data_IF_210053540605
#
_entry.id   IF_210053540605
#
_cell.length_a   1.000
_cell.length_b   1.000
_cell.length_c   1.000
_cell.angle_alpha   90.00
_cell.angle_beta   90.00
_cell.angle_gamma   90.00
#
_symmetry.space_group_name_H-M   'P 1'
#
loop_
_entity.id
_entity.type
_entity.pdbx_description
1 polymer ?
#
# COMPACT_ATOMS: atom_id res chain seq x y z
N UNK A 1 1.56 -7.83 18.63
CA UNK A 1 0.64 -7.10 19.09
C UNK A 1 0.79 -6.01 20.45
N UNK A 2 0.79 -5.10 19.75
CA UNK A 2 1.92 -3.72 20.69
C UNK A 2 0.85 -2.53 21.18
N UNK A 3 1.11 -2.30 22.09
CA UNK A 3 0.37 -1.17 22.78
C UNK A 3 0.35 -0.16 22.21
N UNK A 4 -0.20 0.36 21.78
CA UNK A 4 -0.32 2.07 20.88
C UNK A 4 -1.15 3.02 21.60
N UNK A 5 -0.37 3.86 22.92
CA UNK A 5 -1.23 4.94 23.10
C UNK A 5 -1.12 5.93 22.74
N UNK A 6 -2.17 6.43 21.95
CA UNK A 6 -2.43 7.11 20.49
C UNK A 6 -3.34 8.53 21.17
N UNK A 7 -3.11 9.38 22.13
CA UNK A 7 -4.12 10.64 22.48
C UNK A 7 -4.41 11.30 21.12
N UNK A 8 -4.46 11.34 20.46
CA UNK A 8 -4.66 11.93 18.92
C UNK A 8 -6.48 11.47 18.36
N UNK A 9 -6.70 10.35 19.03
CA UNK A 9 -7.87 9.51 18.78
C UNK A 9 -9.51 10.30 19.74
N UNK A 10 -8.93 11.05 20.71
CA UNK A 10 -9.25 11.57 21.73
C UNK A 10 -10.07 12.72 21.45
N UNK A 11 -9.56 13.39 20.42
CA UNK A 11 -9.57 14.94 20.06
C UNK A 11 -10.92 14.63 20.10
N UNK A 12 -12.16 15.24 19.87
CA UNK A 12 -13.20 15.46 19.42
C UNK A 12 -13.39 15.93 17.98
N UNK A 13 -13.23 15.52 16.88
CA UNK A 13 -13.07 15.74 15.70
C UNK A 13 -14.16 16.36 15.24
N UNK A 14 -15.26 17.74 14.93
CA UNK A 14 -16.34 18.12 14.69
C UNK A 14 -16.52 18.00 13.26
N UNK A 15 -15.55 17.09 12.53
CA UNK A 15 -15.76 16.82 11.30
C UNK A 15 -16.54 15.38 11.16
N UNK A 16 -16.42 14.78 12.26
CA UNK A 16 -17.22 13.62 12.21
C UNK A 16 -18.41 14.11 12.89
N UNK A 17 -18.87 15.10 13.66
CA UNK A 17 -20.38 15.80 13.85
C UNK A 17 -21.08 15.79 12.52
N UNK A 18 -21.27 15.52 11.55
CA UNK A 18 -22.18 15.78 10.42
C UNK A 18 -23.41 15.42 11.12
N UNK A 19 -24.24 15.87 11.62
CA UNK A 19 -25.67 15.88 12.02
C UNK A 19 -26.00 14.95 10.83
N UNK A 20 -26.54 15.56 9.78
CA UNK A 20 -27.11 15.84 7.81
C UNK A 20 -26.84 13.88 7.72
N UNK A 21 -25.42 13.85 8.16
CA UNK A 21 -24.96 12.15 7.72
C UNK A 21 -25.45 11.36 9.12
N UNK A 22 -25.60 11.78 10.18
CA UNK A 22 -25.84 10.80 11.24
C UNK A 22 -27.56 10.92 10.84
N UNK A 23 -28.08 11.72 10.79
CA UNK A 23 -29.38 11.38 9.96
C UNK A 23 -29.88 10.91 8.68
N UNK A 24 -29.04 10.76 7.79
CA UNK A 24 -29.41 10.03 6.75
C UNK A 24 -28.86 8.33 7.32
N UNK A 25 -28.47 8.37 7.97
CA UNK A 25 -27.77 6.55 8.71
C UNK A 25 -29.13 6.49 9.43
N UNK A 26 -29.10 7.09 10.29
CA UNK A 26 -30.97 6.69 11.10
C UNK A 26 -32.15 6.84 10.07
N UNK A 27 -31.78 7.26 8.67
CA UNK A 27 -33.04 6.56 7.74
C UNK A 27 -32.45 6.31 6.42
N UNK A 28 -31.70 5.78 6.58
CA UNK A 28 -31.16 4.41 6.08
C UNK A 28 -32.39 3.36 5.71
N UNK A 29 -32.37 3.04 4.55
CA UNK A 29 -33.20 1.45 3.82
C UNK A 29 -33.12 0.67 4.93
N UNK A 30 -32.12 0.51 5.64
CA UNK A 30 -31.58 -0.63 6.60
C UNK A 30 -32.57 -0.04 7.75
N UNK A 31 -32.56 0.72 8.40
CA UNK A 31 -33.42 1.40 9.92
C UNK A 31 -34.57 1.29 9.39
N UNK A 32 -35.17 1.67 8.37
CA UNK A 32 -36.92 1.09 7.97
C UNK A 32 -36.94 -0.27 8.12
N UNK A 33 -36.16 -0.95 8.08
CA UNK A 33 -36.83 -2.50 7.70
C UNK A 33 -36.45 -3.38 9.16
N UNK A 34 -35.54 -2.21 9.95
CA UNK A 34 -35.32 -2.53 11.03
C UNK A 34 -36.27 -2.45 11.59
N UNK A 35 -37.21 -1.31 11.50
CA UNK A 35 -38.19 -0.67 12.33
C UNK A 35 -39.34 -1.77 12.09
N UNK A 36 -39.51 -2.28 10.80
CA UNK A 36 -40.71 -2.48 9.98
C UNK A 36 -40.39 -4.50 10.91
N UNK A 37 -39.74 -4.70 10.30
CA UNK A 37 -39.25 -6.23 11.92
C UNK A 37 -39.49 -5.83 13.65
N UNK A 38 -39.08 -4.64 13.65
CA UNK A 38 -39.35 -4.89 15.07
C UNK A 38 -41.43 -4.71 15.72
N UNK A 39 -42.05 -4.05 14.50
CA UNK A 39 -43.38 -3.77 14.16
C UNK A 39 -43.89 -4.55 14.34
N UNK A 40 -43.45 -5.80 13.45
CA UNK A 40 -43.83 -7.46 13.11
C UNK A 40 -43.48 -8.27 14.74
N UNK A 41 -43.03 -8.01 14.89
CA UNK A 41 -42.02 -8.73 16.87
C UNK A 41 -43.26 -8.45 17.58
N UNK A 42 -43.74 -7.23 17.41
CA UNK A 42 -44.65 -6.36 18.76
C UNK A 42 -46.30 -7.54 18.51
N UNK A 43 -46.12 -7.27 17.06
CA UNK A 43 -47.18 -7.90 16.42
C UNK A 43 -47.82 -9.24 17.10
N UNK A 44 -46.41 -10.29 16.48
CA UNK A 44 -46.51 -11.51 16.77
C UNK A 44 -46.56 -11.82 18.47
N UNK A 45 -46.12 -11.06 18.62
CA UNK A 45 -45.89 -11.21 20.99
C UNK A 45 -46.99 -10.21 21.17
N UNK A 46 -47.78 -9.73 20.51
CA UNK A 46 -49.11 -9.38 21.08
C UNK A 46 -50.53 -10.45 20.93
N UNK A 47 -50.06 -10.61 19.63
CA UNK A 47 -51.00 -11.83 18.97
C UNK A 47 -50.87 -13.59 20.01
N UNK A 48 -49.54 -13.48 19.87
CA UNK A 48 -49.60 -15.01 21.00
C UNK A 48 -50.13 -14.14 22.72
N UNK A 49 -50.36 -13.72 23.32
CA UNK A 49 -50.78 -13.06 24.32
C UNK A 49 -52.29 -12.70 24.26
N UNK A 50 -52.56 -12.20 23.16
CA UNK A 50 -54.26 -12.35 23.14
C UNK A 50 -54.39 -13.23 22.83
N UNK A 51 -53.90 -14.86 22.47
CA UNK A 51 -54.35 -16.22 22.07
C UNK A 51 -54.24 -16.62 23.51
N UNK A 52 -53.64 -16.65 24.19
CA UNK A 52 -53.02 -17.39 25.40
C UNK A 52 -54.21 -17.08 26.40
N UNK A 53 -54.35 -15.74 26.58
CA UNK A 53 -55.37 -14.74 27.44
C UNK A 53 -57.29 -15.21 27.22
N UNK A 54 -56.71 -15.78 25.77
CA UNK A 54 -58.59 -16.10 25.07
C UNK A 54 -58.40 -17.57 25.76
N UNK A 55 -57.51 -18.21 25.45
CA UNK A 55 -57.40 -19.77 25.82
C UNK A 55 -58.27 -19.95 27.44
N UNK A 56 -57.48 -18.68 28.22
CA UNK A 56 -57.47 -19.57 29.59
C UNK A 56 -58.96 -18.48 29.82
N UNK A 57 -59.28 -17.88 29.46
CA UNK A 57 -60.80 -17.11 29.47
C UNK A 57 -61.57 -17.34 30.37
N UNK A 58 -62.00 -18.37 30.30
CA UNK A 58 -63.02 -19.16 31.49
C UNK A 58 -62.29 -19.42 32.58
N UNK A 59 -61.05 -19.75 32.69
CA UNK A 59 -60.49 -19.51 33.84
C UNK A 59 -60.61 -18.59 34.75
N UNK A 60 -60.60 -17.38 34.66
CA UNK A 60 -60.57 -16.40 35.32
C UNK A 60 -61.44 -16.04 36.18
N UNK A 61 -62.83 -16.69 35.93
CA UNK A 61 -64.42 -16.68 37.27
C UNK A 61 -63.71 -17.22 38.08
N UNK A 62 -63.23 -18.49 37.82
CA UNK A 62 -63.00 -19.44 39.24
C UNK A 62 -61.96 -19.26 40.01
N UNK A 63 -61.13 -18.24 39.90
CA UNK A 63 -60.17 -17.52 40.76
C UNK A 63 -60.74 -16.89 41.79
N UNK A 64 -62.10 -16.13 41.45
CA UNK A 64 -62.47 -15.41 42.68
C UNK A 64 -62.95 -16.35 43.69
N UNK A 65 -63.16 -17.86 43.23
CA UNK A 65 -63.69 -18.96 44.51
C UNK A 65 -62.36 -19.69 44.81
N UNK A 66 -61.54 -19.22 44.49
CA UNK A 66 -60.15 -19.85 44.79
C UNK A 66 -59.39 -19.47 46.09
N UNK A 67 -58.44 -20.57 46.80
CA UNK A 67 -58.06 -19.82 48.42
C UNK A 67 -56.16 -19.14 47.60
N UNK A 68 -55.74 -17.94 47.91
CA UNK A 68 -55.11 -17.15 47.99
C UNK A 68 -53.51 -18.58 46.98
N UNK A 69 -53.10 -19.41 47.27
CA UNK A 69 -52.06 -19.60 47.34
C UNK A 69 -52.48 -20.38 45.96
N UNK A 70 -53.96 -21.16 45.78
CA UNK A 70 -54.21 -22.18 44.26
C UNK A 70 -53.97 -20.39 43.16
N UNK A 71 -54.96 -19.75 43.63
CA UNK A 71 -55.19 -18.19 42.55
C UNK A 71 -53.39 -17.69 42.05
N UNK A 72 -52.27 -17.81 43.23
CA UNK A 72 -51.51 -17.63 42.64
C UNK A 72 -50.47 -18.50 41.72
N UNK A 73 -50.94 -19.73 42.53
CA UNK A 73 -50.43 -20.95 41.13
C UNK A 73 -50.80 -21.06 39.88
N UNK A 74 -51.68 -20.83 39.63
CA UNK A 74 -52.44 -21.06 38.73
C UNK A 74 -51.90 -19.60 37.90
N UNK A 75 -52.12 -18.46 38.21
CA UNK A 75 -51.46 -17.44 37.46
C UNK A 75 -50.30 -17.25 37.30
N UNK A 76 -49.55 -18.16 37.69
CA UNK A 76 -47.99 -18.37 37.62
C UNK A 76 -47.56 -19.06 36.44
N UNK A 77 -48.86 -20.61 36.13
CA UNK A 77 -48.83 -21.23 35.43
C UNK A 77 -49.30 -20.35 33.67
N UNK A 78 -50.38 -19.55 34.07
CA UNK A 78 -50.55 -19.13 32.79
C UNK A 78 -49.66 -17.97 32.52
N UNK A 79 -48.70 -17.39 33.30
CA UNK A 79 -47.93 -16.77 32.90
C UNK A 79 -46.62 -17.85 32.12
N UNK A 80 -46.36 -18.52 32.79
CA UNK A 80 -44.95 -19.17 32.07
C UNK A 80 -45.41 -19.86 30.84
N UNK A 81 -46.71 -20.21 30.73
CA UNK A 81 -47.27 -20.81 29.11
C UNK A 81 -47.66 -19.65 28.00
N UNK A 82 -47.66 -18.66 28.59
CA UNK A 82 -47.28 -17.17 27.71
C UNK A 82 -45.80 -16.98 27.81
N UNK A 83 -45.33 -16.78 28.79
CA UNK A 83 -43.50 -16.47 28.21
C UNK A 83 -42.96 -17.39 27.08
N UNK A 84 -43.79 -18.88 27.59
CA UNK A 84 -42.86 -19.75 26.65
C UNK A 84 -43.38 -20.25 25.47
N UNK A 85 -44.79 -19.71 25.23
CA UNK A 85 -45.26 -19.70 23.83
C UNK A 85 -45.03 -18.36 23.17
N UNK A 86 -44.47 -17.10 23.63
CA UNK A 86 -44.07 -15.98 23.13
C UNK A 86 -42.35 -16.13 23.27
N UNK A 87 -41.50 -16.91 23.79
CA UNK A 87 -40.30 -16.90 23.60
C UNK A 87 -40.16 -18.05 22.37
N UNK A 88 -40.83 -18.66 22.09
CA UNK A 88 -40.69 -20.43 20.68
C UNK A 88 -41.51 -18.90 19.79
N UNK A 89 -42.42 -18.15 19.94
CA UNK A 89 -42.77 -17.43 18.50
C UNK A 89 -41.30 -16.92 17.97
N UNK A 90 -40.80 -16.11 18.82
CA UNK A 90 -39.78 -14.79 19.21
C UNK A 90 -38.03 -15.86 18.51
N UNK A 91 -38.36 -16.96 18.88
CA UNK A 91 -37.11 -17.61 18.52
C UNK A 91 -37.27 -18.34 16.88
N UNK A 92 -38.51 -18.26 16.56
CA UNK A 92 -38.47 -19.30 15.00
C UNK A 92 -38.28 -17.43 14.32
N UNK A 93 -38.87 -16.24 14.74
CA UNK A 93 -38.96 -15.09 14.15
C UNK A 93 -37.59 -14.69 14.06
N UNK A 94 -36.31 -14.99 14.73
CA UNK A 94 -35.01 -14.74 15.28
C UNK A 94 -34.44 -15.24 14.03
N UNK A 95 -34.84 -16.86 13.94
CA UNK A 95 -33.78 -17.89 13.02
C UNK A 95 -34.12 -17.30 11.63
N UNK A 96 -35.30 -16.40 11.14
CA UNK A 96 -35.48 -15.61 10.03
C UNK A 96 -34.75 -14.82 9.95
N UNK A 97 -34.48 -13.81 10.96
CA UNK A 97 -34.50 -12.22 10.70
C UNK A 97 -32.53 -12.47 10.77
N UNK A 98 -31.61 -13.88 11.34
CA UNK A 98 -30.42 -14.07 11.67
C UNK A 98 -30.28 -14.57 9.59
N UNK A 99 -31.00 -15.12 9.49
CA UNK A 99 -30.80 -15.72 7.50
C UNK A 99 -30.69 -14.23 6.88
N UNK A 100 -31.44 -13.28 7.14
CA UNK A 100 -31.66 -12.42 6.31
C UNK A 100 -30.20 -11.62 6.46
N UNK A 101 -30.12 -11.20 7.83
CA UNK A 101 -28.64 -10.65 8.53
C UNK A 101 -27.86 -11.23 7.98
N UNK A 102 -27.42 -12.38 7.79
CA UNK A 102 -26.19 -13.24 7.13
C UNK A 102 -26.49 -12.91 5.32
N UNK A 103 -27.40 -12.81 4.87
CA UNK A 103 -27.33 -12.66 3.65
C UNK A 103 -27.11 -11.67 3.17
N UNK A 104 -27.54 -10.71 3.91
CA UNK A 104 -27.31 -9.29 3.25
C UNK A 104 -25.95 -8.75 3.75
N UNK A 105 -25.35 -9.69 4.80
CA UNK A 105 -23.34 -9.06 4.96
C UNK A 105 -23.26 -9.65 4.31
N UNK A 106 -23.22 -10.67 3.53
CA UNK A 106 -22.13 -11.52 2.65
C UNK A 106 -22.27 -10.87 1.50
N UNK A 107 -23.49 -10.58 0.66
CA UNK A 107 -23.75 -9.48 -0.73
C UNK A 107 -22.77 -8.42 -0.42
N UNK A 108 -23.35 -7.49 0.64
CA UNK A 108 -22.54 -6.70 1.41
C UNK A 108 -20.55 -6.41 0.95
N UNK A 109 -19.91 -7.68 1.19
CA UNK A 109 -18.72 -8.02 1.02
C UNK A 109 -18.39 -8.49 -0.24
N UNK A 110 -19.15 -8.71 -1.00
CA UNK A 110 -19.27 -9.05 -2.46
C UNK A 110 -18.65 -7.94 -2.89
N UNK A 111 -17.48 -7.98 -3.46
CA UNK A 111 -16.68 -6.53 -4.51
C UNK A 111 -17.12 -6.92 -6.22
N UNK A 112 -17.59 -5.72 -6.15
CA UNK A 112 -17.74 -5.84 -8.61
C UNK A 112 -17.11 -6.05 -9.19
N UNK A 113 -17.05 -6.56 -10.40
CA UNK A 113 -15.73 -6.78 -10.91
C UNK A 113 -14.92 -5.62 -11.61
N UNK A 114 -15.31 -4.29 -10.90
CA UNK A 114 -14.68 -3.11 -11.33
C UNK A 114 -14.10 -2.51 -9.90
N UNK A 115 -14.46 -2.54 -8.89
CA UNK A 115 -13.81 -2.52 -7.54
C UNK A 115 -12.79 -3.31 -7.43
N UNK A 116 -12.59 -4.85 -7.88
CA UNK A 116 -11.29 -5.75 -7.80
C UNK A 116 -10.43 -4.52 -9.02
N UNK A 117 -10.76 -4.36 -9.81
CA UNK A 117 -9.82 -3.90 -11.18
C UNK A 117 -9.20 -2.57 -10.23
N UNK A 118 -9.99 -2.27 -9.47
CA UNK A 118 -9.34 -0.20 -8.81
C UNK A 118 -8.90 -0.81 -7.67
N UNK A 119 -9.02 -1.54 -6.97
CA UNK A 119 -8.10 -2.33 -6.24
C UNK A 119 -6.68 -3.02 -6.66
N UNK A 120 -6.78 -3.93 -7.59
CA UNK A 120 -5.58 -4.03 -8.29
C UNK A 120 -4.74 -2.87 -8.82
N UNK A 121 -5.36 -1.60 -9.32
CA UNK A 121 -4.71 -0.62 -9.96
C UNK A 121 -4.10 -0.25 -8.30
N UNK A 122 -4.67 0.30 -7.63
CA UNK A 122 -3.89 0.33 -6.32
C UNK A 122 -2.99 -0.08 -5.76
N UNK A 123 -3.10 -1.45 -5.68
CA UNK A 123 -1.79 -2.19 -4.75
C UNK A 123 -0.78 -2.64 -5.71
N UNK A 124 -0.84 -3.16 -7.20
CA UNK A 124 -0.03 -2.98 -7.83
C UNK A 124 0.85 -1.79 -8.22
N UNK A 125 0.01 -0.31 -8.48
CA UNK A 125 0.45 0.46 -9.32
C UNK A 125 0.10 0.37 -10.83
N UNK A 126 0.16 1.72 -11.16
CA UNK A 126 -0.54 1.60 -12.63
C UNK A 126 1.22 1.01 -13.41
N UNK A 127 1.34 0.37 -13.90
CA UNK A 127 2.60 -0.21 -14.78
C UNK A 127 3.17 0.66 -15.49
N UNK A 128 2.27 1.97 -16.21
CA UNK A 128 2.78 2.89 -17.59
C UNK A 128 3.37 4.02 -15.70
N UNK A 129 3.20 4.12 -14.86
CA UNK A 129 4.06 5.08 -13.83
C UNK A 129 5.30 3.83 -13.57
N UNK A 130 5.13 2.70 -13.34
CA UNK A 130 6.31 2.20 -12.54
C UNK A 130 7.22 1.88 -13.58
N UNK A 131 6.74 2.22 -14.74
CA UNK A 131 7.93 1.96 -16.56
C UNK A 131 8.40 3.87 -15.90
N UNK A 132 7.71 4.57 -16.05
CA UNK A 132 8.34 6.02 -15.97
C UNK A 132 8.99 5.90 -15.00
N UNK A 133 8.83 6.04 -13.72
CA UNK A 133 9.76 5.92 -12.50
C UNK A 133 11.10 5.28 -12.84
N UNK A 134 11.42 4.43 -13.85
CA UNK A 134 12.53 3.44 -13.80
C UNK A 134 13.21 4.14 -15.34
N UNK A 135 12.39 5.14 -15.96
CA UNK A 135 12.63 5.59 -17.02
C UNK A 135 13.79 7.10 -16.48
N UNK A 136 13.16 7.67 -15.80
CA UNK A 136 13.53 8.94 -15.33
C UNK A 136 14.55 8.62 -13.96
N UNK A 137 14.84 7.23 -13.52
CA UNK A 137 15.48 7.04 -12.37
C UNK A 137 16.90 7.34 -13.31
N UNK A 138 16.90 5.66 -14.31
CA UNK A 138 17.75 6.22 -15.60
C UNK A 138 19.05 7.01 -16.08
N UNK A 139 17.49 8.18 -16.73
CA UNK A 139 17.85 9.74 -16.86
C UNK A 139 18.32 10.54 -16.35
N UNK A 140 18.43 10.36 -14.85
CA UNK A 140 18.85 11.03 -13.48
C UNK A 140 20.40 10.34 -13.68
N UNK A 141 20.32 8.59 -13.41
CA UNK A 141 21.79 8.25 -13.26
C UNK A 141 22.53 8.73 -14.82
N UNK A 142 21.97 8.80 -15.64
CA UNK A 142 23.26 9.53 -16.80
C UNK A 142 23.12 10.43 -17.02
N UNK A 143 22.63 11.64 -16.42
CA UNK A 143 23.10 13.10 -16.02
C UNK A 143 23.76 13.09 -15.47
N UNK A 144 23.63 12.68 -13.93
CA UNK A 144 24.82 12.33 -13.14
C UNK A 144 26.19 12.39 -13.55
N UNK A 145 26.30 10.90 -13.90
CA UNK A 145 27.69 10.30 -14.56
C UNK A 145 28.19 11.49 -15.64
N UNK A 146 27.36 12.23 -16.40
CA UNK A 146 27.93 12.93 -17.18
C UNK A 146 28.18 14.32 -16.67
N UNK A 147 27.70 14.98 -15.21
CA UNK A 147 28.61 15.58 -14.61
C UNK A 147 29.79 14.95 -14.45
N UNK A 148 29.71 14.10 -13.47
CA UNK A 148 31.45 13.63 -13.02
C UNK A 148 32.43 13.77 -14.28
N UNK A 149 32.22 12.97 -15.33
CA UNK A 149 33.41 13.35 -16.53
C UNK A 149 34.16 14.63 -16.16
N UNK A 150 33.42 15.73 -15.89
CA UNK A 150 34.23 16.84 -15.48
C UNK A 150 35.65 16.86 -14.45
N UNK A 151 35.10 15.75 -13.49
CA UNK A 151 36.20 15.63 -12.77
C UNK A 151 37.46 14.61 -12.85
N UNK A 152 37.27 14.14 -14.26
CA UNK A 152 38.13 12.97 -14.59
C UNK A 152 39.38 13.64 -14.67
N UNK A 153 40.46 12.97 -14.20
CA UNK A 153 41.81 13.43 -14.75
C UNK A 153 42.15 13.07 -16.42
N UNK A 154 41.71 11.52 -16.73
CA UNK A 154 42.10 11.32 -18.07
C UNK A 154 41.08 10.58 -18.54
N UNK A 155 40.35 10.58 -19.69
CA UNK A 155 39.53 9.79 -20.47
C UNK A 155 40.59 8.80 -22.25
N UNK A 156 40.03 7.67 -21.94
CA UNK A 156 40.72 6.83 -22.29
C UNK A 156 39.44 6.38 -23.64
N UNK A 157 39.90 6.58 -24.60
CA UNK A 157 39.42 6.39 -25.78
C UNK A 157 39.21 4.80 -26.90
N UNK A 158 38.36 4.63 -27.46
CA UNK A 158 38.34 3.44 -28.42
C UNK A 158 38.12 4.31 -29.62
N UNK A 159 38.21 4.83 -30.85
CA UNK A 159 38.26 5.89 -30.96
C UNK A 159 36.40 5.97 -31.95
N UNK A 160 35.99 4.81 -32.40
CA UNK A 160 34.64 4.83 -32.90
C UNK A 160 33.53 4.14 -31.83
N UNK A 161 34.08 3.84 -30.80
CA UNK A 161 33.04 2.87 -29.91
C UNK A 161 32.80 2.83 -28.59
N UNK A 162 34.12 3.54 -27.80
CA UNK A 162 34.43 3.25 -26.14
C UNK A 162 34.54 4.34 -25.71
N UNK A 163 34.40 5.52 -24.36
CA UNK A 163 34.98 6.01 -24.01
C UNK A 163 34.97 6.00 -22.16
N UNK A 164 35.88 6.01 -21.86
CA UNK A 164 35.79 6.24 -20.21
C UNK A 164 36.33 7.27 -19.86
N UNK A 165 36.21 7.80 -18.71
CA UNK A 165 37.07 8.98 -17.91
C UNK A 165 37.32 8.14 -16.29
N UNK A 166 37.96 7.82 -16.26
CA UNK A 166 39.08 8.28 -14.80
C UNK A 166 39.56 9.20 -14.27
N UNK A 167 39.63 9.18 -12.60
CA UNK A 167 39.82 10.08 -11.89
C UNK A 167 40.79 9.09 -11.00
N UNK A 168 42.01 10.00 -10.24
CA UNK A 168 42.68 9.30 -9.08
C UNK A 168 43.30 10.24 -8.34
N UNK A 169 42.81 9.92 -6.70
CA UNK A 169 43.34 10.93 -5.78
C UNK A 169 44.37 10.14 -5.34
N UNK A 170 45.17 10.09 -5.10
CA UNK A 170 46.11 9.38 -4.04
C UNK A 170 45.56 9.48 -2.37
N UNK A 171 45.14 10.22 -2.50
CA UNK A 171 45.37 10.58 -0.97
C UNK A 171 43.47 9.72 -0.41
N UNK A 172 42.79 9.49 -1.08
CA UNK A 172 41.74 8.81 -0.89
C UNK A 172 41.16 7.12 -1.49
N UNK A 173 41.97 7.59 -2.66
CA UNK A 173 41.70 5.81 -3.40
C UNK A 173 43.01 5.24 -2.96
N UNK A 174 43.12 4.04 -2.80
CA UNK A 174 44.46 2.91 -3.62
C UNK A 174 44.73 2.78 -5.07
N UNK A 175 43.08 2.92 -5.64
CA UNK A 175 43.49 2.79 -7.37
C UNK A 175 42.82 3.50 -8.00
N UNK A 176 43.08 4.40 -9.24
CA UNK A 176 41.69 4.91 -9.95
C UNK A 176 40.25 4.48 -9.74
N UNK A 177 39.58 5.67 -10.32
CA UNK A 177 38.04 5.23 -10.38
C UNK A 177 37.46 5.80 -11.42
N UNK A 178 36.45 4.57 -12.40
CA UNK A 178 35.28 4.89 -13.19
C UNK A 178 34.54 5.75 -12.88
N UNK A 179 35.19 7.13 -13.62
CA UNK A 179 33.70 8.41 -13.48
C UNK A 179 32.60 8.28 -14.04
N UNK A 180 33.06 7.93 -15.20
CA UNK A 180 31.90 7.74 -16.64
C UNK A 180 32.47 6.59 -17.39
N UNK A 181 31.41 5.75 -18.01
CA UNK A 181 31.47 4.62 -19.53
C UNK A 181 30.46 4.98 -20.44
N UNK A 182 30.94 4.92 -21.55
CA UNK A 182 29.77 4.96 -22.72
C UNK A 182 30.16 4.63 -23.91
N UNK A 183 29.17 3.78 -24.68
CA UNK A 183 29.59 3.68 -25.83
C UNK A 183 28.41 4.14 -26.97
N UNK A 184 29.36 4.63 -28.21
CA UNK A 184 28.94 5.00 -29.14
C UNK A 184 28.63 6.32 -28.91
N UNK A 185 27.31 6.91 -29.15
CA UNK A 185 27.02 8.24 -28.70
C UNK A 185 26.87 8.46 -27.37
N UNK A 186 26.90 7.88 -26.30
CA UNK A 186 27.39 8.23 -25.03
C UNK A 186 29.21 8.71 -24.83
N UNK A 187 30.10 7.79 -25.70
CA UNK A 187 31.11 7.92 -25.87
C UNK A 187 31.62 9.47 -26.67
N UNK A 188 30.76 9.36 -27.61
CA UNK A 188 30.69 10.95 -28.34
C UNK A 188 30.87 11.89 -27.55
N UNK A 189 29.79 12.16 -26.56
CA UNK A 189 29.58 12.76 -25.49
C UNK A 189 30.50 13.20 -24.36
N UNK A 190 30.81 11.98 -23.80
CA UNK A 190 32.06 11.80 -23.27
C UNK A 190 33.59 12.71 -23.82
N UNK A 191 33.35 12.68 -25.09
CA UNK A 191 34.73 13.11 -25.38
C UNK A 191 34.48 14.42 -25.85
N UNK A 192 33.29 14.59 -26.47
CA UNK A 192 32.97 16.05 -26.62
C UNK A 192 32.95 16.95 -24.93
N UNK A 193 32.66 16.45 -23.87
CA UNK A 193 32.94 17.05 -22.57
C UNK A 193 34.31 17.42 -22.01
N UNK A 194 34.99 16.10 -22.64
CA UNK A 194 36.01 16.16 -22.10
C UNK A 194 37.21 17.22 -22.77
N UNK A 195 36.93 17.31 -23.95
CA UNK A 195 37.20 18.64 -25.10
C UNK A 195 37.19 20.15 -24.57
N UNK A 196 35.82 20.28 -23.84
CA UNK A 196 35.69 21.36 -23.04
C UNK A 196 35.44 21.63 -22.04
N UNK A 197 36.22 20.45 -20.68
CA UNK A 197 36.56 21.18 -19.89
C UNK A 197 38.29 20.48 -19.86
N UNK A 198 38.90 20.84 -21.08
CA UNK A 198 40.68 20.67 -21.45
C UNK A 198 41.18 19.36 -20.56
N UNK A 199 40.32 18.40 -20.33
CA UNK A 199 40.24 16.43 -19.87
C UNK A 199 41.25 16.27 -21.23
N UNK A 200 42.30 15.55 -20.53
CA UNK A 200 42.96 15.00 -21.59
C UNK A 200 42.30 13.41 -22.22
N UNK A 201 42.95 13.26 -23.59
CA UNK A 201 42.14 11.82 -24.18
C UNK A 201 43.39 11.09 -24.64
N UNK A 202 43.36 9.83 -24.21
CA UNK A 202 44.40 9.27 -24.86
C UNK A 202 43.55 7.93 -25.40
N UNK A 203 44.30 7.74 -26.43
CA UNK A 203 43.92 6.72 -27.53
C UNK A 203 44.63 5.20 -27.06
N UNK A 204 43.34 4.43 -26.52
CA UNK A 204 44.08 3.10 -26.18
C UNK A 204 42.88 1.89 -26.65
N UNK A 205 42.87 1.43 -27.65
CA UNK A 205 41.78 0.35 -28.00
C UNK A 205 41.20 -0.45 -27.25
N UNK A 206 42.36 -1.73 -26.37
CA UNK A 206 42.28 -2.10 -25.89
C UNK A 206 42.18 -2.15 -24.85
N UNK A 207 42.67 -1.31 -24.00
CA UNK A 207 42.63 -1.05 -23.14
C UNK A 207 40.86 -0.40 -22.34
N UNK A 208 40.40 0.31 -23.17
CA UNK A 208 39.14 0.95 -23.25
C UNK A 208 37.88 -0.16 -23.18
N UNK A 209 38.61 -0.77 -24.16
CA UNK A 209 37.64 -2.14 -24.22
C UNK A 209 37.51 -3.37 -23.55
N UNK A 210 38.49 -3.14 -22.60
CA UNK A 210 38.38 -4.25 -21.38
C UNK A 210 38.14 -3.58 -20.31
N UNK A 211 38.55 -1.81 -19.93
CA UNK A 211 37.96 -1.30 -18.58
C UNK A 211 36.18 -1.08 -18.99
N UNK A 212 35.24 -0.92 -20.08
CA UNK A 212 34.12 -1.14 -20.29
C UNK A 212 33.31 -2.13 -20.01
N UNK A 213 33.90 -3.27 -20.30
CA UNK A 213 33.57 -4.75 -19.56
C UNK A 213 33.50 -5.26 -18.52
N UNK A 214 34.76 -4.56 -18.12
CA UNK A 214 35.38 -5.36 -16.68
C UNK A 214 34.99 -4.35 -15.04
N UNK A 215 34.76 -2.76 -15.30
CA UNK A 215 34.48 -1.81 -14.00
C UNK A 215 33.13 -1.06 -14.75
N UNK A 216 32.21 -1.45 -13.84
CA UNK A 216 31.12 -0.15 -13.32
C UNK A 216 31.20 1.12 -13.36
N UNK A 217 30.82 2.11 -13.59
CA UNK A 217 30.75 3.60 -13.24
C UNK A 217 30.62 3.54 -11.81
N UNK A 218 31.47 3.90 -10.96
CA UNK A 218 31.53 4.18 -9.68
C UNK A 218 33.16 3.12 -9.18
N UNK A 219 33.33 1.92 -10.01
CA UNK A 219 33.85 0.86 -9.58
C UNK A 219 35.78 1.79 -9.46
N UNK A 220 36.40 0.76 -8.64
CA UNK A 220 37.62 0.87 -8.75
C UNK A 220 38.16 -0.16 -9.63
N UNK A 221 39.41 0.16 -10.52
CA UNK A 221 40.07 -0.49 -11.54
C UNK A 221 40.45 -1.76 -11.16
N UNK A 222 40.15 -2.89 -11.75
CA UNK A 222 41.35 -4.42 -11.31
C UNK A 222 42.57 -3.94 -11.64
N UNK A 223 43.04 -4.71 -10.71
CA UNK A 223 44.81 -5.03 -10.18
C UNK A 223 45.79 -5.36 -11.84
N UNK A 224 45.22 -6.19 -12.57
CA UNK A 224 45.35 -6.61 -13.75
C UNK A 224 45.55 -5.54 -14.55
N UNK A 225 44.74 -4.23 -14.40
CA UNK A 225 45.33 -2.93 -15.38
C UNK A 225 45.93 -1.88 -14.57
N UNK A 226 46.64 -1.87 -13.52
CA UNK A 226 47.30 -0.94 -12.83
C UNK A 226 48.51 -0.24 -13.70
N UNK A 227 49.04 -1.19 -13.95
CA UNK A 227 50.49 -0.85 -15.10
C UNK A 227 50.14 0.30 -16.32
N UNK A 228 48.99 -0.38 -16.90
CA UNK A 228 48.83 0.13 -17.72
C UNK A 228 48.22 1.77 -17.91
N UNK A 229 47.04 1.38 -16.63
CA UNK A 229 46.63 3.04 -16.18
C UNK A 229 47.87 3.89 -15.43
N UNK A 230 48.27 3.17 -14.45
CA UNK A 230 49.39 3.90 -14.42
C UNK A 230 50.32 4.91 -14.90
N UNK A 231 50.51 4.35 -16.39
CA UNK A 231 51.59 4.72 -17.71
C UNK A 231 50.84 5.49 -18.29
N UNK A 232 49.60 5.35 -18.39
CA UNK A 232 48.69 6.78 -18.83
C UNK A 232 48.44 8.14 -17.68
N UNK A 233 48.48 7.63 -16.31
CA UNK A 233 48.37 8.85 -15.70
C UNK A 233 49.95 9.75 -15.67
N UNK A 234 50.67 8.56 -15.62
CA UNK A 234 52.36 9.33 -15.88
C UNK A 234 52.27 10.17 -16.77
N UNK A 235 52.16 9.99 -17.99
CA UNK A 235 52.02 10.67 -19.33
C UNK A 235 50.94 12.06 -19.02
N UNK A 236 50.12 12.14 -18.44
CA UNK A 236 48.81 12.86 -18.31
C UNK A 236 49.68 13.88 -17.72
N UNK A 237 50.22 13.52 -16.66
CA UNK A 237 50.48 14.16 -15.30
C UNK A 237 52.07 15.41 -16.09
N UNK A 238 53.15 14.57 -16.80
CA UNK A 238 54.12 15.28 -17.54
C UNK A 238 53.24 16.29 -18.26
N UNK A 239 52.67 15.92 -19.28
CA UNK A 239 52.11 16.91 -19.91
C UNK A 239 51.63 18.41 -19.03
N UNK A 240 50.55 18.16 -18.21
CA UNK A 240 50.50 18.80 -17.01
C UNK A 240 51.46 20.06 -16.64
N UNK A 241 52.56 19.72 -15.91
CA UNK A 241 53.75 19.90 -15.77
C UNK A 241 54.27 20.61 -16.22
N UNK A 242 54.11 20.44 -17.76
CA UNK A 242 55.35 20.94 -18.71
C UNK A 242 54.67 21.89 -19.44
N UNK A 243 53.19 22.22 -18.95
CA UNK A 243 52.25 23.25 -19.37
C UNK A 243 51.65 23.69 -20.71
N UNK A 244 51.43 22.83 -21.12
CA UNK A 244 51.30 22.22 -22.71
C UNK A 244 49.71 21.77 -22.73
#
# INVERSE_FOLDING_TARGET
VGFVLTLDTISPKLERINPIEGFKRIFSRRSLVELIKSIIKMFVVGYVVYISIKTHISVFPLILDMGLLESIALTLDITFDIGIKACIALLIFSFFDYFYQWYEYNTGLMMSKQDIKEEFKEVEGNPQIKSRIRQIQRQMASRRMMTDVKKADVVITNPTHYAIALAYDAAIHSAPIVLAKGADELAKKIKKIANEEDIPIVENKALAQTLYKSVEVGGIIPESLYNAIAEILAFVYSLKERGI
#
